data_IF_658055007866
#
_entry.id   IF_658055007866
#
_cell.length_a   1.000
_cell.length_b   1.000
_cell.length_c   1.000
_cell.angle_alpha   90.00
_cell.angle_beta   90.00
_cell.angle_gamma   90.00
#
_symmetry.space_group_name_H-M   'P 1'
#
loop_
_entity.id
_entity.type
_entity.pdbx_description
1 polymer ?
#
# COMPACT_ATOMS: atom_id res chain seq x y z
N UNK A 1 0.78 -9.22 -10.45
CA UNK A 1 -1.03 -8.98 -10.37
C UNK A 1 -1.76 -7.43 -10.54
N UNK A 2 -0.66 -6.67 -9.85
CA UNK A 2 -0.90 -5.12 -9.84
C UNK A 2 -0.51 -4.48 -11.21
N UNK A 3 0.53 -4.75 -12.23
CA UNK A 3 0.94 -4.37 -13.21
C UNK A 3 -0.20 -4.96 -14.31
N UNK A 4 -0.91 -6.56 -14.13
CA UNK A 4 -1.71 -6.81 -15.11
C UNK A 4 -3.14 -5.70 -14.94
N UNK A 5 -3.27 -5.51 -13.42
CA UNK A 5 -4.51 -5.05 -13.36
C UNK A 5 -4.49 -3.37 -13.93
N UNK A 6 -3.75 -2.95 -13.70
CA UNK A 6 -3.30 -1.75 -14.35
C UNK A 6 -3.18 -1.51 -15.97
N UNK A 7 -2.52 -2.32 -16.30
CA UNK A 7 -2.63 -2.47 -18.00
C UNK A 7 -4.15 -3.10 -18.40
N UNK A 8 -5.15 -3.95 -17.58
CA UNK A 8 -6.14 -3.74 -18.16
C UNK A 8 -6.88 -2.66 -17.96
N UNK A 9 -6.76 -2.17 -16.80
CA UNK A 9 -7.57 -0.85 -16.52
C UNK A 9 -7.47 0.28 -17.64
N UNK A 10 -6.19 0.02 -18.40
CA UNK A 10 -5.74 1.69 -19.59
C UNK A 10 -6.55 0.88 -20.56
N UNK A 11 -6.77 -0.27 -21.01
CA UNK A 11 -7.02 -1.05 -22.28
C UNK A 11 -8.58 -0.86 -22.14
N UNK A 12 -8.82 -1.54 -20.91
CA UNK A 12 -10.50 -1.83 -20.74
C UNK A 12 -11.19 -0.49 -20.58
N UNK A 13 -11.77 0.21 -21.31
CA UNK A 13 -12.42 1.33 -20.90
C UNK A 13 -14.10 1.36 -20.20
N UNK A 14 -14.23 0.57 -19.57
CA UNK A 14 -15.28 -0.63 -18.97
C UNK A 14 -15.31 0.18 -17.42
N UNK A 15 -16.19 0.61 -16.99
CA UNK A 15 -16.47 1.12 -15.27
C UNK A 15 -15.85 0.27 -14.49
N UNK A 16 -15.94 -0.91 -14.63
CA UNK A 16 -15.73 -2.06 -13.68
C UNK A 16 -14.08 -2.32 -13.76
N UNK A 17 -13.52 -1.68 -13.98
CA UNK A 17 -11.60 -2.06 -13.54
C UNK A 17 -12.03 -2.53 -12.35
N UNK A 18 -12.06 -2.54 -10.95
CA UNK A 18 -11.98 -3.47 -9.89
C UNK A 18 -12.40 -4.87 -10.30
N UNK A 19 -13.28 -5.05 -10.90
CA UNK A 19 -14.09 -6.62 -11.07
C UNK A 19 -13.33 -7.71 -11.36
N UNK A 20 -11.99 -7.66 -12.18
CA UNK A 20 -11.11 -8.80 -12.37
C UNK A 20 -9.98 -8.79 -11.17
N UNK A 21 -9.56 -7.53 -10.50
CA UNK A 21 -8.77 -7.68 -9.11
C UNK A 21 -9.59 -8.71 -7.98
N UNK A 22 -10.64 -8.40 -7.51
CA UNK A 22 -12.17 -8.91 -7.11
C UNK A 22 -11.96 -10.27 -7.12
N UNK A 23 -11.96 -10.65 -8.78
CA UNK A 23 -12.26 -12.25 -8.84
C UNK A 23 -11.10 -12.61 -8.62
N UNK A 24 -10.08 -12.47 -8.71
CA UNK A 24 -8.88 -12.70 -8.93
C UNK A 24 -8.60 -13.19 -6.99
N UNK A 25 -8.74 -12.06 -6.68
CA UNK A 25 -9.11 -12.36 -5.13
C UNK A 25 -9.52 -13.40 -4.31
N UNK A 26 -11.08 -13.52 -5.09
CA UNK A 26 -11.85 -14.45 -4.25
C UNK A 26 -11.83 -15.49 -4.50
N UNK A 27 -10.88 -16.30 -6.08
CA UNK A 27 -10.57 -17.42 -6.59
C UNK A 27 -9.58 -18.06 -5.18
N UNK A 28 -8.35 -17.30 -5.39
CA UNK A 28 -7.37 -17.63 -4.54
C UNK A 28 -7.35 -17.46 -3.06
N UNK A 29 -8.61 -16.87 -2.35
CA UNK A 29 -9.58 -17.27 -1.18
C UNK A 29 -9.66 -18.72 -0.87
N UNK A 30 -10.65 -18.57 -1.78
CA UNK A 30 -11.21 -20.41 -2.27
C UNK A 30 -10.37 -21.38 -2.10
N UNK A 31 -8.90 -21.38 -2.70
CA UNK A 31 -8.30 -21.98 -3.31
C UNK A 31 -7.34 -22.56 -2.17
N UNK A 32 -6.78 -21.44 -1.28
CA UNK A 32 -5.72 -21.44 -0.17
C UNK A 32 -6.37 -21.02 1.07
N UNK A 33 -7.58 -20.27 1.47
CA UNK A 33 -8.13 -20.35 2.63
C UNK A 33 -9.00 -21.68 3.34
N UNK A 34 -8.94 -21.66 4.15
CA UNK A 34 -9.29 -22.88 5.43
C UNK A 34 -10.94 -22.26 5.57
N UNK A 35 -12.11 -22.55 5.28
CA UNK A 35 -13.07 -22.45 5.70
C UNK A 35 -14.39 -23.12 5.45
N UNK A 36 -15.77 -23.20 6.56
CA UNK A 36 -16.78 -23.95 6.76
C UNK A 36 -17.86 -23.45 5.56
N UNK A 37 -18.30 -23.96 4.59
CA UNK A 37 -19.61 -23.26 3.93
C UNK A 37 -20.46 -22.81 5.17
N UNK A 38 -20.90 -21.54 4.68
CA UNK A 38 -22.07 -20.61 5.61
C UNK A 38 -21.55 -20.23 6.93
N UNK A 39 -20.27 -20.61 6.78
CA UNK A 39 -19.27 -19.75 8.21
C UNK A 39 -18.54 -19.12 8.17
N UNK A 40 -19.10 -17.62 7.72
CA UNK A 40 -17.69 -16.35 7.81
C UNK A 40 -16.99 -16.31 8.69
N UNK A 41 -16.90 -16.68 10.35
CA UNK A 41 -15.58 -16.87 10.95
C UNK A 41 -15.08 -18.00 10.76
N UNK A 42 -15.15 -18.71 10.27
CA UNK A 42 -13.88 -19.91 10.02
C UNK A 42 -13.23 -19.31 9.08
N UNK A 43 -12.91 -18.52 8.35
CA UNK A 43 -12.19 -17.86 6.88
C UNK A 43 -10.93 -18.01 7.94
N UNK A 44 -9.57 -18.45 7.70
CA UNK A 44 -8.42 -18.52 7.83
C UNK A 44 -7.67 -18.72 6.42
N UNK A 45 -6.79 -17.37 6.63
CA UNK A 45 -5.05 -17.84 5.66
C UNK A 45 -3.88 -18.59 6.17
N UNK A 46 -3.24 -19.18 5.88
CA UNK A 46 -1.90 -19.01 6.21
C UNK A 46 -1.42 -17.79 6.46
N UNK A 47 -0.03 -17.93 6.91
CA UNK A 47 0.60 -16.52 7.39
C UNK A 47 1.54 -15.53 6.21
N UNK A 48 1.60 -16.50 5.11
CA UNK A 48 1.95 -16.57 3.86
C UNK A 48 1.49 -15.75 3.07
N UNK A 49 -0.01 -15.72 2.99
CA UNK A 49 -1.08 -15.28 2.22
C UNK A 49 -1.80 -14.50 2.66
N UNK A 50 -1.90 -14.02 4.59
CA UNK A 50 -2.32 -13.56 5.47
C UNK A 50 -2.39 -11.51 4.33
N UNK A 51 -1.34 -11.20 4.12
CA UNK A 51 -1.04 -9.92 3.59
C UNK A 51 -1.78 -9.84 2.40
N UNK A 52 -1.40 -10.72 1.61
CA UNK A 52 -2.17 -11.00 0.18
C UNK A 52 -3.34 -9.95 0.26
N UNK A 53 -5.15 -10.10 0.69
CA UNK A 53 -6.08 -9.26 0.96
C UNK A 53 -5.40 -8.00 1.31
N UNK A 54 -4.76 -7.45 2.12
CA UNK A 54 -4.64 -6.29 2.35
C UNK A 54 -3.59 -5.46 1.21
N UNK A 55 -3.05 -6.00 0.48
CA UNK A 55 -1.93 -5.45 -0.55
C UNK A 55 -3.31 -5.42 -1.78
N UNK A 56 -4.35 -6.05 -1.84
CA UNK A 56 -5.41 -6.07 -2.97
C UNK A 56 -6.06 -5.27 -2.16
N UNK A 57 -6.32 -4.72 -1.45
CA UNK A 57 -7.14 -3.62 -0.48
C UNK A 57 -6.63 -2.33 -0.66
N UNK A 58 -5.22 -2.04 -0.79
CA UNK A 58 -4.72 -0.85 -1.38
C UNK A 58 -4.72 -0.78 -2.79
N UNK A 59 -4.27 -1.81 -3.59
CA UNK A 59 -4.18 -1.45 -4.77
C UNK A 59 -5.56 -0.78 -5.26
N UNK A 60 -6.70 -1.44 -4.78
CA UNK A 60 -8.32 -1.25 -5.31
C UNK A 60 -8.82 0.05 -5.05
N UNK A 61 -7.93 1.02 -3.97
CA UNK A 61 -7.83 2.38 -3.59
C UNK A 61 -6.88 3.26 -4.25
N UNK A 62 -6.00 2.38 -4.68
CA UNK A 62 -4.58 3.57 -5.25
C UNK A 62 -4.70 4.00 -6.68
N UNK A 63 -3.98 5.19 -6.70
CA UNK A 63 -4.27 6.63 -7.79
C UNK A 63 -4.04 5.19 -9.42
N UNK A 64 -3.56 4.22 -9.40
CA UNK A 64 -3.42 3.28 -10.52
C UNK A 64 -4.63 2.98 -10.69
N UNK A 65 -5.59 2.49 -10.37
CA UNK A 65 -6.88 2.01 -10.14
C UNK A 65 -8.14 2.99 -10.73
N UNK A 66 -8.17 3.89 -9.34
CA UNK A 66 -8.64 4.97 -9.16
C UNK A 66 -8.20 6.35 -9.89
N UNK A 67 -8.44 6.52 -10.93
CA UNK A 67 -8.31 7.92 -11.87
C UNK A 67 -8.76 8.50 -11.77
N UNK A 68 -9.82 8.79 -10.85
CA UNK A 68 -10.81 10.02 -10.62
C UNK A 68 -9.45 11.09 -9.57
N UNK A 69 -9.44 12.26 -9.74
CA UNK A 69 -8.79 13.12 -8.85
C UNK A 69 -7.31 13.19 -9.89
N UNK A 70 -6.80 12.72 -10.56
CA UNK A 70 -5.32 12.53 -11.32
C UNK A 70 -5.84 13.63 -12.64
N UNK A 71 -4.97 13.77 -13.67
CA UNK A 71 -4.53 14.03 -14.72
C UNK A 71 -4.15 13.20 -15.37
N UNK A 72 -4.29 13.20 -16.52
CA UNK A 72 -4.10 12.14 -17.79
C UNK A 72 -2.41 11.98 -17.96
N UNK A 73 -2.06 12.67 -17.77
CA UNK A 73 -0.09 12.62 -17.62
C UNK A 73 0.17 11.89 -16.29
N UNK A 74 -0.41 12.68 -15.00
CA UNK A 74 0.02 11.77 -13.86
C UNK A 74 -0.47 10.05 -13.74
N UNK A 75 -1.61 9.84 -14.19
CA UNK A 75 -1.99 8.46 -14.35
C UNK A 75 -0.86 7.56 -15.43
N UNK A 76 -0.39 8.02 -16.59
CA UNK A 76 0.51 7.62 -17.69
C UNK A 76 1.89 7.37 -16.62
N UNK A 77 1.85 8.98 -15.81
CA UNK A 77 3.22 8.73 -14.82
C UNK A 77 3.46 7.41 -14.09
N UNK A 78 2.27 7.30 -13.12
CA UNK A 78 2.25 6.53 -12.16
C UNK A 78 2.39 5.16 -12.93
N UNK A 79 1.63 4.56 -14.04
CA UNK A 79 1.46 3.62 -15.29
C UNK A 79 2.89 2.85 -15.29
N UNK A 80 3.80 4.23 -15.59
CA UNK A 80 5.16 4.05 -16.22
C UNK A 80 5.95 3.76 -14.89
N UNK A 81 5.88 4.35 -13.83
CA UNK A 81 6.66 4.01 -12.40
C UNK A 81 6.90 2.21 -11.99
N UNK A 82 5.65 2.20 -11.83
CA UNK A 82 4.52 0.89 -11.66
C UNK A 82 5.76 -0.32 -12.55
N UNK A 83 6.02 0.06 -13.68
CA UNK A 83 6.48 -1.00 -14.68
C UNK A 83 8.07 -1.09 -14.12
N UNK A 84 8.70 0.22 -13.56
CA UNK A 84 9.67 0.21 -13.87
C UNK A 84 10.44 -0.30 -12.39
N UNK A 85 9.76 -0.24 -11.38
CA UNK A 85 9.94 -0.49 -9.77
C UNK A 85 10.30 -1.72 -9.44
N UNK A 86 11.13 -2.11 -8.65
CA UNK A 86 11.33 -3.48 -7.78
C UNK A 86 9.91 -3.64 -6.83
N UNK A 87 10.02 -5.19 -6.51
CA UNK A 87 8.92 -5.18 -5.97
C UNK A 87 8.85 -4.73 -4.38
N UNK A 88 9.88 -4.21 -3.99
CA UNK A 88 9.83 -3.90 -2.59
C UNK A 88 9.30 -2.23 -2.43
N UNK A 89 9.75 -1.61 -4.02
CA UNK A 89 8.99 0.02 -3.85
C UNK A 89 7.72 -0.01 -4.74
N UNK A 90 7.39 -0.73 -5.54
CA UNK A 90 6.32 -1.29 -6.10
C UNK A 90 4.82 -1.56 -4.79
N UNK A 91 5.44 -2.15 -3.82
CA UNK A 91 4.77 -2.37 -2.65
C UNK A 91 3.58 -1.14 -2.23
N UNK A 92 2.39 -1.31 -2.57
CA UNK A 92 1.19 -0.21 -2.52
C UNK A 92 0.47 0.12 -1.56
N UNK A 93 1.09 -0.66 -0.41
CA UNK A 93 0.77 -0.35 0.72
C UNK A 93 1.98 0.85 1.86
N UNK A 94 1.67 1.90 1.62
CA UNK A 94 2.33 2.50 2.25
C UNK A 94 2.73 2.56 3.46
N UNK A 95 3.72 2.60 4.16
CA UNK A 95 4.10 2.45 5.31
C UNK A 95 4.01 3.17 6.03
N UNK A 96 3.73 3.36 6.93
CA UNK A 96 3.35 4.24 8.09
C UNK A 96 4.77 3.83 9.55
N UNK A 97 5.50 4.38 9.74
CA UNK A 97 6.05 4.38 10.62
C UNK A 97 5.75 5.42 11.92
N UNK A 98 5.54 4.95 13.04
CA UNK A 98 5.44 5.24 14.16
C UNK A 98 6.38 6.21 15.06
N UNK A 99 6.64 7.26 15.68
CA UNK A 99 8.02 8.14 16.30
C UNK A 99 7.18 9.14 17.45
N UNK A 100 7.67 8.03 18.87
CA UNK A 100 7.52 8.05 20.01
C UNK A 100 8.98 8.29 20.86
N UNK A 101 8.79 8.71 21.91
CA UNK A 101 9.98 9.11 22.74
C UNK A 101 10.63 8.22 23.28
N UNK A 102 9.49 7.43 23.71
CA UNK A 102 9.94 6.10 24.64
C UNK A 102 10.59 4.87 24.01
N UNK A 103 9.98 4.79 22.53
CA UNK A 103 10.29 3.88 21.62
C UNK A 103 11.04 4.08 20.56
N UNK A 104 11.71 2.96 19.98
CA UNK A 104 12.31 2.99 18.55
C UNK A 104 11.05 2.91 17.83
N UNK A 105 11.28 3.65 16.43
CA UNK A 105 10.32 3.78 15.31
C UNK A 105 10.17 2.18 14.81
N UNK A 106 8.46 2.24 14.64
CA UNK A 106 8.16 1.06 14.59
C UNK A 106 7.31 1.05 13.05
N UNK A 107 6.83 0.30 12.49
CA UNK A 107 5.73 -0.12 11.35
C UNK A 107 4.56 0.17 12.12
N UNK A 108 4.07 0.93 11.58
CA UNK A 108 2.28 0.94 11.97
C UNK A 108 1.40 0.45 11.17
N UNK A 109 0.13 0.17 11.36
CA UNK A 109 -0.91 -0.09 10.24
C UNK A 109 -1.49 1.32 9.85
N UNK A 110 -1.76 1.22 8.56
CA UNK A 110 -2.43 2.72 8.19
C UNK A 110 -4.18 2.90 8.43
N UNK A 111 -4.18 3.00 9.67
CA UNK A 111 -5.62 3.34 9.98
C UNK A 111 -5.81 4.32 10.84
N UNK A 112 -7.30 4.82 10.32
CA UNK A 112 -7.46 5.64 10.98
C UNK A 112 -7.24 6.30 12.62
N UNK A 113 -7.65 5.16 13.46
CA UNK A 113 -7.24 5.71 15.06
C UNK A 113 -5.68 5.61 15.18
N UNK A 114 -4.85 5.17 14.08
CA UNK A 114 -3.39 5.99 14.57
C UNK A 114 -2.74 7.09 14.78
N UNK A 115 -3.95 8.09 14.30
CA UNK A 115 -3.94 9.87 14.80
C UNK A 115 -3.99 9.59 16.18
N UNK A 116 -3.00 9.11 16.97
CA UNK A 116 -3.19 9.26 18.44
C UNK A 116 -2.97 10.72 18.85
N UNK A 117 -4.26 11.78 19.32
CA UNK A 117 -4.38 13.12 19.58
C UNK A 117 -3.85 13.07 20.85
N UNK A 118 -2.73 14.01 21.02
CA UNK A 118 -2.28 15.03 21.60
C UNK A 118 -2.15 14.10 23.14
N UNK A 119 -0.69 13.61 23.66
CA UNK A 119 -0.32 14.06 24.84
C UNK A 119 -0.24 15.14 25.10
N UNK A 120 -0.45 15.53 26.87
CA UNK A 120 0.05 16.85 27.15
C UNK A 120 1.09 16.86 28.16
N UNK A 121 2.55 17.10 27.15
CA UNK A 121 3.58 17.10 27.45
C UNK A 121 4.56 17.47 26.32
N UNK A 122 4.28 18.50 25.98
CA UNK A 122 5.44 19.26 24.88
C UNK A 122 6.32 19.69 25.73
N UNK A 123 7.82 18.61 25.65
CA UNK A 123 9.18 19.28 25.77
C UNK A 123 9.70 18.44 24.85
N UNK A 124 10.59 19.05 24.19
CA UNK A 124 12.00 19.26 23.57
C UNK A 124 11.10 18.43 22.02
N UNK A 125 11.80 19.32 20.50
CA UNK A 125 10.37 18.66 19.40
C UNK A 125 11.84 18.01 18.49
N UNK A 126 13.23 18.28 18.86
CA UNK A 126 14.48 18.35 17.63
C UNK A 126 14.74 16.91 17.47
N UNK A 127 15.09 15.80 17.96
CA UNK A 127 15.46 14.71 17.76
C UNK A 127 14.38 13.99 16.71
N UNK A 128 13.29 13.64 17.04
CA UNK A 128 12.32 13.34 16.38
C UNK A 128 11.93 14.12 15.37
N UNK A 129 11.84 14.87 15.21
CA UNK A 129 11.63 16.00 14.12
C UNK A 129 13.57 15.29 13.00
N UNK A 130 14.54 15.64 13.65
CA UNK A 130 15.55 14.75 12.97
C UNK A 130 15.94 13.64 12.41
N UNK A 131 15.00 12.82 13.43
CA UNK A 131 15.39 11.30 12.91
C UNK A 131 13.91 11.11 11.87
N UNK A 132 12.98 11.82 12.19
CA UNK A 132 12.29 11.90 10.64
C UNK A 132 12.63 12.39 9.24
N UNK A 133 12.89 13.55 9.27
CA UNK A 133 13.95 14.39 8.39
C UNK A 133 15.06 12.97 7.90
N UNK A 134 15.76 12.47 8.64
CA UNK A 134 16.93 11.83 8.18
C UNK A 134 15.91 10.49 7.29
N UNK A 135 15.31 9.86 7.99
CA UNK A 135 14.35 8.99 7.70
C UNK A 135 13.80 9.24 6.14
N UNK A 136 13.11 10.82 6.47
CA UNK A 136 12.48 10.76 4.57
C UNK A 136 13.58 11.12 3.90
N UNK A 137 14.91 11.69 4.51
CA UNK A 137 15.87 12.15 2.93
C UNK A 137 16.50 10.79 2.58
N UNK A 138 16.81 9.50 3.82
CA UNK A 138 17.17 8.38 3.24
C UNK A 138 16.57 7.65 2.31
N UNK A 139 14.84 7.79 2.28
CA UNK A 139 14.09 6.87 1.36
C UNK A 139 14.30 7.65 0.41
N UNK A 140 14.08 8.99 0.11
CA UNK A 140 14.09 9.82 -0.96
C UNK A 140 15.54 9.43 -1.88
N UNK A 141 16.78 9.62 -1.46
CA UNK A 141 17.83 8.89 -1.77
C UNK A 141 18.41 8.07 -2.47
N UNK A 142 17.20 6.75 -2.19
CA UNK A 142 16.71 5.23 -2.63
C UNK A 142 15.71 5.37 -3.44
N UNK A 143 15.01 6.62 -4.13
CA UNK A 143 13.64 6.52 -4.79
C UNK A 143 14.14 7.09 -6.01
N UNK A 144 15.47 8.60 -5.75
CA UNK A 144 15.40 9.33 -6.51
C UNK A 144 17.10 8.47 -7.14
N UNK A 145 17.85 7.46 -6.99
CA UNK A 145 19.29 6.94 -6.88
C UNK A 145 19.38 7.08 -8.68
N UNK A 146 20.27 7.85 -9.09
CA UNK A 146 20.47 7.89 -10.74
C UNK A 146 21.31 6.54 -11.13
N UNK A 147 20.97 5.56 -10.34
CA UNK A 147 20.92 4.32 -11.16
C UNK A 147 19.83 3.25 -11.57
N UNK A 148 18.87 3.32 -11.82
CA UNK A 148 17.79 3.39 -12.54
C UNK A 148 17.60 4.15 -13.94
N UNK A 149 18.83 4.20 -14.67
CA UNK A 149 18.28 5.27 -16.17
C UNK A 149 19.31 4.55 -16.58
#
# INVERSE_FOLDING_TARGET
>A
MAEISVFKAEIDDSPNVLHWPDCMLIRLCQKFADYRKEDPSSFRLSDNFSIYPQFMFHLRRSQFLQVFNNSLDETAFYGHILDEEDTNNSLFSPLLMSYTFDVLPQPVLLYSTHQTGRHPSFVGPRELVEALITDATACTAICYSPTII
#
